data_IF_406924929178
#
_entry.id   IF_406924929178
#
_cell.length_a   1.000
_cell.length_b   1.000
_cell.length_c   1.000
_cell.angle_alpha   90.00
_cell.angle_beta   90.00
_cell.angle_gamma   90.00
#
_symmetry.space_group_name_H-M   'P 1'
#
loop_
_entity.id
_entity.type
_entity.pdbx_description
1 polymer ?
#
# COMPACT_ATOMS: atom_id res chain seq x y z
N UNK A 1 -6.69 -13.42 -8.70
CA UNK A 1 -8.01 -12.61 -9.10
C UNK A 1 -6.97 -11.19 -8.69
N UNK A 2 -7.12 -10.64 -9.81
CA UNK A 2 -6.51 -9.28 -9.24
C UNK A 2 -6.71 -7.97 -8.76
N UNK A 3 -6.69 -8.07 -7.99
CA UNK A 3 -7.16 -6.80 -6.89
C UNK A 3 -6.29 -5.74 -7.17
N UNK A 4 -7.47 -4.11 -7.70
CA UNK A 4 -7.19 -3.37 -8.21
C UNK A 4 -7.00 -2.70 -6.46
N UNK A 5 -5.79 -1.86 -6.71
CA UNK A 5 -5.29 -0.63 -6.30
C UNK A 5 -5.52 0.23 -6.37
N UNK A 6 -6.65 0.59 -5.98
CA UNK A 6 -7.24 1.96 -5.87
C UNK A 6 -7.22 2.65 -4.02
N UNK A 7 -6.48 4.14 -4.51
CA UNK A 7 -6.17 5.34 -3.20
C UNK A 7 -7.33 5.75 -3.56
N UNK A 8 -8.02 6.42 -2.93
CA UNK A 8 -9.18 7.36 -2.47
C UNK A 8 -9.13 7.85 -0.97
N UNK A 9 -8.68 8.77 -0.66
CA UNK A 9 -8.77 10.06 0.61
C UNK A 9 -7.57 10.13 1.19
N UNK A 10 -7.26 11.99 0.98
CA UNK A 10 -6.12 12.42 2.08
C UNK A 10 -6.65 12.43 3.66
N UNK A 11 -6.44 11.85 4.32
CA UNK A 11 -6.64 11.70 5.94
C UNK A 11 -6.47 13.04 6.66
N UNK A 12 -6.40 13.69 5.95
CA UNK A 12 -5.44 15.29 7.12
C UNK A 12 -7.14 15.36 7.46
N UNK A 13 -8.12 15.59 7.21
CA UNK A 13 -9.03 15.96 7.71
C UNK A 13 -10.22 15.27 8.96
N UNK A 14 -9.42 14.15 9.20
CA UNK A 14 -10.09 13.31 9.54
C UNK A 14 -9.83 12.72 11.41
N UNK A 15 -8.30 13.13 11.27
CA UNK A 15 -7.60 12.74 12.63
C UNK A 15 -8.14 14.24 13.84
N UNK A 16 -8.17 15.05 13.45
CA UNK A 16 -8.56 16.64 14.38
C UNK A 16 -9.68 16.45 14.79
N UNK A 17 -10.71 15.70 14.49
CA UNK A 17 -12.35 15.60 15.03
C UNK A 17 -12.55 14.19 15.86
N UNK A 18 -11.54 13.36 15.81
CA UNK A 18 -11.66 12.21 16.98
C UNK A 18 -10.81 12.02 18.20
N UNK A 19 -9.72 11.92 18.10
CA UNK A 19 -8.51 12.11 19.47
C UNK A 19 -9.30 13.05 20.29
N UNK A 20 -9.47 14.58 20.34
CA UNK A 20 -9.48 15.72 21.03
C UNK A 20 -8.05 15.94 21.41
N UNK A 21 -6.93 15.68 20.55
CA UNK A 21 -5.70 16.50 20.93
C UNK A 21 -4.98 16.66 19.51
N UNK A 22 -4.38 17.31 19.65
CA UNK A 22 -3.48 17.65 18.01
C UNK A 22 -2.59 16.85 18.03
N UNK A 23 -2.11 15.73 16.94
CA UNK A 23 -1.25 14.96 17.15
C UNK A 23 0.08 15.21 16.79
N UNK A 24 0.26 16.60 16.49
CA UNK A 24 1.50 16.69 16.48
C UNK A 24 2.17 17.68 17.33
N UNK A 25 1.18 17.94 18.46
CA UNK A 25 1.69 19.18 19.76
C UNK A 25 1.35 18.08 20.88
N UNK A 26 0.56 17.16 21.12
CA UNK A 26 0.08 16.74 21.87
C UNK A 26 -0.82 17.16 23.04
N UNK A 27 -0.97 18.35 22.80
CA UNK A 27 -2.13 19.49 23.92
C UNK A 27 -3.26 18.67 24.09
N UNK A 28 -4.08 18.09 25.70
CA UNK A 28 -5.12 17.89 25.72
C UNK A 28 -6.35 19.28 25.15
N UNK A 29 -7.06 18.75 24.39
CA UNK A 29 -8.17 19.94 23.50
C UNK A 29 -9.61 19.66 24.88
N UNK A 30 -9.16 19.94 26.09
CA UNK A 30 -9.93 19.92 27.35
C UNK A 30 -11.19 20.94 27.31
N UNK A 31 -11.32 21.51 26.01
CA UNK A 31 -12.17 22.75 26.45
C UNK A 31 -12.94 22.55 25.55
N UNK A 32 -13.86 21.52 24.91
CA UNK A 32 -15.22 21.16 23.93
C UNK A 32 -16.26 20.52 25.16
N UNK A 33 -16.17 20.01 26.04
CA UNK A 33 -16.90 19.56 27.02
C UNK A 33 -17.91 20.53 27.80
N UNK A 34 -17.32 21.93 27.73
CA UNK A 34 -18.00 22.73 28.17
C UNK A 34 -19.25 23.60 27.73
N UNK A 35 -19.61 23.47 26.31
CA UNK A 35 -20.56 24.22 25.27
C UNK A 35 -21.36 23.10 24.50
N UNK A 36 -21.14 22.02 25.02
CA UNK A 36 -22.65 21.20 24.87
C UNK A 36 -23.72 21.72 25.61
N UNK A 37 -24.59 23.14 25.26
CA UNK A 37 -25.97 23.06 26.56
C UNK A 37 -27.12 22.04 26.32
N UNK A 38 -26.94 21.73 27.18
CA UNK A 38 -28.11 20.88 27.70
C UNK A 38 -28.87 21.93 27.93
N UNK A 39 -29.95 21.77 26.97
CA UNK A 39 -31.58 22.14 26.90
C UNK A 39 -32.19 21.44 27.42
N UNK A 40 -33.10 21.52 28.46
CA UNK A 40 -33.37 20.24 29.00
C UNK A 40 -35.17 19.78 28.36
N UNK A 41 -35.40 19.19 27.76
CA UNK A 41 -36.09 18.74 27.23
C UNK A 41 -35.99 18.75 25.29
N UNK A 42 -35.10 18.87 24.87
CA UNK A 42 -35.10 18.22 23.58
C UNK A 42 -34.37 16.77 22.48
N UNK A 43 -35.27 16.33 21.63
CA UNK A 43 -34.62 14.86 21.16
C UNK A 43 -33.63 14.87 20.58
N UNK A 44 -32.38 15.70 21.53
CA UNK A 44 -31.08 15.53 20.74
C UNK A 44 -30.61 14.04 20.46
N UNK A 45 -30.70 13.28 21.78
CA UNK A 45 -29.78 12.01 22.03
C UNK A 45 -29.56 11.08 21.16
N UNK A 46 -30.95 10.85 20.33
CA UNK A 46 -31.24 9.94 18.94
C UNK A 46 -30.50 10.28 18.12
N UNK A 47 -29.93 11.65 17.87
CA UNK A 47 -29.17 11.98 16.30
C UNK A 47 -27.43 12.02 16.46
N UNK A 48 -27.38 12.23 17.78
CA UNK A 48 -25.75 12.00 18.39
C UNK A 48 -25.24 10.28 18.20
N UNK A 49 -26.43 9.82 19.10
CA UNK A 49 -26.11 8.73 18.77
C UNK A 49 -25.42 7.30 18.04
N UNK A 50 -26.66 8.06 16.92
CA UNK A 50 -26.41 7.24 14.99
C UNK A 50 -25.62 7.83 14.77
N UNK A 51 -25.03 8.72 14.24
CA UNK A 51 -23.76 9.75 14.14
C UNK A 51 -22.63 9.41 14.50
N UNK A 52 -22.76 9.24 15.98
CA UNK A 52 -21.34 8.21 16.54
C UNK A 52 -21.05 7.04 16.32
N UNK A 53 -22.09 6.47 16.51
CA UNK A 53 -21.86 5.08 15.67
C UNK A 53 -21.57 4.48 14.27
N UNK A 54 -21.90 5.48 13.36
CA UNK A 54 -21.90 5.30 12.06
C UNK A 54 -20.47 6.25 11.61
N UNK A 55 -19.66 6.65 12.61
CA UNK A 55 -18.29 7.35 12.16
C UNK A 55 -17.57 6.10 12.94
N UNK A 56 -17.86 5.65 14.45
CA UNK A 56 -17.45 4.40 14.78
C UNK A 56 -16.95 2.94 13.73
N UNK A 57 -18.59 2.71 12.99
CA UNK A 57 -18.95 1.48 11.82
C UNK A 57 -17.37 1.86 10.70
N UNK A 58 -17.45 2.96 10.58
CA UNK A 58 -16.57 3.47 9.18
C UNK A 58 -15.29 3.62 9.38
N UNK A 59 -14.44 3.61 10.53
CA UNK A 59 -13.39 3.82 10.82
C UNK A 59 -12.45 2.79 11.53
N UNK A 60 -13.63 1.60 11.78
CA UNK A 60 -13.27 0.05 12.16
C UNK A 60 -13.61 -0.86 10.68
N UNK A 61 -14.07 -0.31 9.76
CA UNK A 61 -13.90 -0.88 8.25
C UNK A 61 -12.92 -0.12 7.83
N UNK A 62 -12.64 0.69 7.44
CA UNK A 62 -10.98 1.49 7.10
C UNK A 62 -10.14 0.86 7.45
N UNK A 63 -9.70 0.46 9.04
CA UNK A 63 -9.00 -0.18 9.93
C UNK A 63 -8.39 -1.62 9.37
N UNK A 64 -9.74 -2.59 8.92
CA UNK A 64 -9.98 -3.93 8.86
C UNK A 64 -9.32 -3.61 7.00
N UNK A 65 -9.90 -2.95 6.55
CA UNK A 65 -9.14 -3.20 5.31
C UNK A 65 -7.76 -2.46 4.88
N UNK A 66 -7.32 -1.55 5.69
CA UNK A 66 -6.14 -1.43 5.77
C UNK A 66 -4.67 -2.67 5.87
N UNK A 67 -5.40 -3.60 6.70
CA UNK A 67 -4.62 -4.31 7.53
C UNK A 67 -4.88 -5.95 6.68
N UNK A 68 -5.69 -5.26 5.99
CA UNK A 68 -5.93 -6.67 4.74
C UNK A 68 -5.05 -6.32 3.73
N UNK A 69 -4.96 -5.47 2.97
CA UNK A 69 -4.04 -4.48 2.35
C UNK A 69 -2.38 -5.19 2.67
N UNK A 70 -2.34 -4.43 4.14
CA UNK A 70 -0.90 -5.10 4.38
C UNK A 70 -1.04 -5.62 4.21
N UNK A 71 -1.71 -7.05 4.94
CA UNK A 71 -1.33 -8.57 4.96
C UNK A 71 -0.45 -9.04 3.30
N UNK A 72 -1.80 -8.35 2.57
CA UNK A 72 -1.22 -8.85 1.14
C UNK A 72 -0.42 -8.46 0.07
N UNK A 73 0.19 -6.96 0.88
CA UNK A 73 1.07 -6.32 0.06
C UNK A 73 2.67 -7.35 0.93
N UNK A 74 2.37 -7.17 2.07
CA UNK A 74 3.82 -8.27 2.86
C UNK A 74 3.41 -9.38 2.37
N UNK A 75 2.53 -10.47 1.72
CA UNK A 75 2.67 -11.61 0.96
C UNK A 75 3.64 -11.27 -0.37
N UNK A 76 2.84 -10.04 -0.95
CA UNK A 76 3.52 -10.22 -2.46
C UNK A 76 5.00 -9.90 -2.46
N UNK A 77 5.60 -8.54 -1.46
CA UNK A 77 6.83 -8.24 -1.18
C UNK A 77 7.79 -9.90 -0.88
N UNK A 78 7.32 -10.52 -0.08
CA UNK A 78 8.03 -11.75 0.72
C UNK A 78 8.19 -13.11 -0.15
N UNK A 79 7.00 -12.57 -1.35
CA UNK A 79 7.65 -13.91 -2.29
C UNK A 79 8.54 -13.48 -3.39
N UNK A 80 9.17 -12.14 -3.52
CA UNK A 80 10.58 -11.84 -3.51
C UNK A 80 11.63 -11.98 -3.37
N UNK A 81 11.47 -12.17 -1.86
CA UNK A 81 12.75 -13.02 -1.43
C UNK A 81 12.87 -14.43 -1.30
N UNK A 82 12.50 -15.15 -2.23
CA UNK A 82 12.18 -16.31 -2.40
C UNK A 82 13.86 -16.51 -3.02
N UNK A 83 14.43 -17.58 -2.30
CA UNK A 83 15.74 -18.45 -3.11
C UNK A 83 15.74 -18.72 -4.50
N UNK A 84 16.48 -18.38 -5.15
CA UNK A 84 16.91 -18.47 -6.56
C UNK A 84 18.33 -19.36 -6.64
N UNK A 85 18.27 -19.37 -7.82
CA UNK A 85 19.90 -19.73 -8.36
C UNK A 85 20.89 -19.25 -8.66
N UNK A 86 21.57 -19.87 -7.70
CA UNK A 86 23.57 -18.72 -7.82
C UNK A 86 23.34 -17.76 -6.42
N UNK A 87 22.37 -18.15 -5.28
CA UNK A 87 22.72 -17.62 -4.68
C UNK A 87 21.72 -15.69 -4.61
N UNK A 88 20.71 -16.13 -5.83
CA UNK A 88 20.17 -14.72 -5.81
C UNK A 88 18.45 -15.24 -5.09
N UNK A 89 18.03 -14.04 -4.92
CA UNK A 89 16.60 -14.15 -4.77
C UNK A 89 15.86 -14.39 -5.92
N UNK A 90 14.87 -14.38 -6.09
CA UNK A 90 13.73 -14.06 -7.15
C UNK A 90 13.94 -12.75 -7.77
N UNK A 91 13.99 -11.65 -6.87
CA UNK A 91 14.07 -10.43 -7.28
C UNK A 91 15.34 -9.75 -7.66
N UNK A 92 15.84 -10.03 -6.66
CA UNK A 92 17.53 -9.90 -7.07
C UNK A 92 18.15 -10.66 -8.70
N UNK A 93 17.52 -11.73 -8.72
CA UNK A 93 17.69 -12.22 -10.52
C UNK A 93 16.96 -11.46 -11.41
N UNK A 94 15.71 -11.20 -11.25
CA UNK A 94 14.88 -10.73 -11.80
C UNK A 94 15.45 -9.05 -12.24
N UNK A 95 15.93 -8.39 -11.41
CA UNK A 95 16.76 -7.17 -11.53
C UNK A 95 17.83 -6.94 -12.01
N UNK A 96 19.04 -8.27 -11.84
CA UNK A 96 20.15 -8.26 -12.64
C UNK A 96 20.00 -8.72 -14.02
N UNK A 97 18.73 -8.99 -14.43
CA UNK A 97 18.12 -9.46 -15.71
C UNK A 97 17.80 -8.16 -16.25
N UNK A 98 17.04 -7.38 -15.53
CA UNK A 98 16.22 -6.69 -16.36
C UNK A 98 16.87 -4.96 -16.33
N UNK A 99 17.62 -4.85 -15.44
CA UNK A 99 18.41 -3.80 -15.18
C UNK A 99 19.70 -3.73 -15.84
N UNK A 100 20.12 -4.96 -16.48
CA UNK A 100 20.83 -4.54 -17.21
C UNK A 100 20.64 -5.15 -18.56
N UNK A 101 19.55 -4.44 -18.82
CA UNK A 101 19.22 -3.92 -20.79
C UNK A 101 19.36 -2.79 -20.96
N UNK A 102 19.76 -2.63 -22.35
CA UNK A 102 19.66 -1.05 -23.02
C UNK A 102 18.20 -0.62 -22.94
N UNK A 103 18.39 0.66 -22.39
CA UNK A 103 16.81 1.53 -22.03
C UNK A 103 16.14 0.93 -21.87
N UNK A 104 16.49 0.56 -20.24
CA UNK A 104 15.72 -0.15 -18.82
C UNK A 104 14.89 0.90 -18.34
N UNK A 105 14.24 0.83 -17.69
CA UNK A 105 13.49 1.72 -16.39
C UNK A 105 13.76 1.03 -15.08
N UNK A 106 14.62 -0.01 -15.10
CA UNK A 106 15.12 0.13 -13.90
C UNK A 106 16.76 0.24 -13.68
N UNK A 107 16.82 0.26 -12.63
CA UNK A 107 18.68 0.32 -12.13
C UNK A 107 19.24 -0.67 -12.45
N UNK A 108 21.23 -0.61 -13.15
CA UNK A 108 21.54 -1.68 -13.00
C UNK A 108 21.75 -2.33 -11.96
N UNK A 109 21.97 -3.41 -12.10
CA UNK A 109 21.90 -3.95 -10.65
C UNK A 109 23.51 -4.36 -10.34
N UNK A 110 24.17 -3.75 -8.63
CA UNK A 110 25.88 -4.45 -8.93
C UNK A 110 25.81 -4.91 -7.43
N UNK A 111 27.09 -5.16 -7.78
CA UNK A 111 27.74 -6.10 -6.52
C UNK A 111 27.63 -6.98 -6.42
N UNK A 112 27.72 -8.07 -5.30
CA UNK A 112 27.50 -9.60 -5.29
C UNK A 112 25.95 -9.49 -5.04
N UNK A 113 25.82 -11.05 -4.56
CA UNK A 113 24.47 -11.14 -4.57
C UNK A 113 23.58 -10.94 -3.82
N UNK A 114 24.24 -10.80 -2.33
CA UNK A 114 23.91 -10.45 -0.88
C UNK A 114 23.07 -8.70 -1.70
N UNK A 115 24.26 -7.83 -1.87
CA UNK A 115 23.74 -6.25 -3.09
C UNK A 115 22.80 -6.69 -3.75
N UNK A 116 22.83 -7.13 -4.90
CA UNK A 116 21.77 -7.43 -5.77
C UNK A 116 20.10 -7.75 -5.46
N UNK A 117 20.23 -8.49 -4.41
CA UNK A 117 18.90 -9.09 -4.00
C UNK A 117 18.27 -8.21 -3.28
N UNK A 118 18.83 -7.01 -2.30
CA UNK A 118 18.48 -6.40 -1.65
C UNK A 118 18.05 -5.20 -3.00
N UNK A 119 18.53 -4.68 -3.57
CA UNK A 119 18.34 -3.63 -4.82
C UNK A 119 17.21 -4.02 -5.43
N UNK A 120 17.16 -5.43 -6.02
CA UNK A 120 16.14 -6.29 -6.50
C UNK A 120 14.79 -6.11 -5.16
N UNK A 121 14.68 -6.30 -4.45
CA UNK A 121 13.84 -6.61 -3.13
C UNK A 121 13.20 -4.79 -3.13
N UNK A 122 14.16 -3.81 -2.51
CA UNK A 122 13.90 -2.30 -3.05
C UNK A 122 12.59 -2.08 -4.24
N UNK A 123 13.25 -1.94 -5.11
CA UNK A 123 12.50 -2.10 -6.44
C UNK A 123 11.29 -2.37 -6.88
N UNK A 124 11.17 -3.79 -6.08
CA UNK A 124 9.69 -4.78 -5.82
C UNK A 124 9.03 -3.84 -4.81
N UNK A 125 9.57 -3.44 -3.97
CA UNK A 125 8.60 -3.10 -2.56
C UNK A 125 8.32 -1.73 -2.91
N UNK A 126 9.20 -0.71 -3.59
CA UNK A 126 9.08 0.78 -3.87
C UNK A 126 7.40 0.98 -5.21
N UNK A 127 7.51 -0.14 -5.86
CA UNK A 127 6.25 -0.18 -6.96
C UNK A 127 5.19 -0.72 -6.05
N UNK A 128 5.22 -2.14 -5.27
CA UNK A 128 4.27 -2.57 -4.79
C UNK A 128 3.77 -0.97 -3.51
N UNK A 129 4.55 -0.40 -3.16
CA UNK A 129 3.62 0.85 -1.77
C UNK A 129 3.30 2.03 -2.67
N UNK A 130 4.17 2.24 -3.76
CA UNK A 130 3.85 3.33 -4.51
C UNK A 130 2.16 3.75 -4.54
N UNK A 131 1.20 4.95 -4.05
CA UNK A 131 0.13 4.88 -4.12
C UNK A 131 -0.60 5.60 -5.46
N UNK A 132 0.02 5.66 -6.22
CA UNK A 132 0.34 5.52 -8.11
C UNK A 132 0.09 4.55 -8.63
N UNK A 133 0.51 3.67 -8.42
CA UNK A 133 0.91 1.89 -8.87
C UNK A 133 -0.78 1.15 -9.22
N UNK A 134 -0.63 1.06 -10.52
CA UNK A 134 -1.91 0.58 -11.28
C UNK A 134 -2.11 -0.97 -11.60
N UNK A 135 -3.18 -1.83 -11.12
CA UNK A 135 -3.07 -3.07 -11.15
C UNK A 135 -3.47 -3.45 -12.52
N UNK A 136 -3.39 -4.88 -13.03
CA UNK A 136 -3.82 -5.36 -14.44
C UNK A 136 -3.76 -6.54 -14.50
N UNK A 137 -4.98 -7.69 -14.71
CA UNK A 137 -5.14 -8.25 -14.82
C UNK A 137 -4.12 -9.42 -16.23
N UNK A 138 -3.25 -10.34 -16.04
CA UNK A 138 -2.32 -11.06 -16.69
C UNK A 138 -2.82 -12.39 -17.54
N UNK A 139 -2.41 -12.66 -18.81
CA UNK A 139 -2.95 -13.71 -19.35
C UNK A 139 -2.79 -14.89 -18.48
N UNK A 140 -1.96 -15.24 -17.83
CA UNK A 140 -1.42 -16.28 -16.69
C UNK A 140 -2.59 -16.42 -15.34
N UNK A 141 -3.44 -15.59 -15.59
CA UNK A 141 -4.58 -15.86 -14.05
C UNK A 141 -4.08 -14.99 -12.76
N UNK A 142 -2.64 -14.41 -13.14
CA UNK A 142 -2.43 -13.47 -12.40
C UNK A 142 -2.34 -11.88 -12.48
N UNK A 143 -1.59 -10.80 -12.19
CA UNK A 143 -1.51 -9.64 -12.04
C UNK A 143 -0.06 -8.73 -12.52
N UNK A 144 -0.14 -8.14 -13.34
CA UNK A 144 0.89 -7.22 -12.87
C UNK A 144 0.66 -5.58 -13.00
N UNK A 145 1.63 -4.92 -11.84
CA UNK A 145 1.16 -3.97 -11.21
C UNK A 145 2.39 -3.14 -11.87
N UNK A 146 2.24 -1.89 -12.56
CA UNK A 146 2.98 -0.82 -12.76
C UNK A 146 3.14 0.79 -12.13
N UNK A 147 4.26 1.18 -11.89
CA UNK A 147 4.09 2.09 -11.55
C UNK A 147 4.88 3.39 -12.34
N UNK A 148 3.68 4.77 -11.97
CA UNK A 148 3.89 6.00 -13.01
C UNK A 148 5.08 6.06 -13.92
N UNK A 149 6.37 5.73 -13.65
CA UNK A 149 7.60 5.55 -14.07
C UNK A 149 7.84 4.55 -14.79
N UNK A 150 6.79 3.92 -15.38
CA UNK A 150 7.05 2.62 -16.09
C UNK A 150 7.61 1.57 -16.09
N UNK A 151 8.15 1.45 -14.38
CA UNK A 151 8.91 0.00 -14.18
C UNK A 151 7.43 -0.62 -13.48
N UNK A 152 7.06 -1.97 -14.18
CA UNK A 152 6.55 -3.27 -13.79
C UNK A 152 6.62 -4.22 -13.26
N UNK A 153 5.90 -4.97 -12.36
CA UNK A 153 6.28 -6.25 -11.84
C UNK A 153 5.00 -7.37 -12.21
N UNK A 154 5.53 -8.16 -12.29
CA UNK A 154 4.33 -9.84 -12.56
C UNK A 154 3.96 -10.44 -11.58
N UNK A 155 3.21 -11.09 -11.25
CA UNK A 155 3.00 -12.06 -10.18
C UNK A 155 1.86 -13.19 -10.46
N UNK A 156 1.93 -14.09 -10.65
CA UNK A 156 1.17 -15.35 -11.09
C UNK A 156 0.23 -15.58 -9.95
N UNK A 157 -0.91 -16.57 -10.82
CA UNK A 157 -2.41 -16.82 -9.91
C UNK A 157 -1.94 -17.16 -8.42
N UNK A 158 -1.13 -17.48 -8.00
CA UNK A 158 -0.95 -18.02 -6.71
C UNK A 158 -0.50 -16.44 -5.83
N UNK A 159 -0.15 -15.29 -6.22
CA UNK A 159 0.60 -14.54 -5.97
C UNK A 159 2.29 -14.33 -5.65
N UNK A 160 2.55 -15.24 -6.68
CA UNK A 160 4.02 -15.29 -6.56
C UNK A 160 4.92 -14.38 -7.43
N UNK A 161 5.97 -13.94 -6.73
CA UNK A 161 6.73 -12.77 -8.05
C UNK A 161 7.11 -13.52 -8.62
N UNK A 162 7.20 -13.23 -10.12
CA UNK A 162 7.75 -13.99 -11.09
C UNK A 162 8.65 -13.06 -12.56
N UNK A 163 8.54 -11.82 -12.41
CA UNK A 163 9.55 -11.04 -13.43
C UNK A 163 9.32 -9.42 -13.19
N UNK A 164 10.07 -8.82 -13.30
CA UNK A 164 10.08 -7.28 -13.63
C UNK A 164 9.49 -7.18 -15.19
N UNK A 165 8.62 -6.08 -15.37
CA UNK A 165 8.33 -5.56 -16.44
C UNK A 165 8.64 -4.41 -16.80
N UNK A 166 9.25 -4.09 -18.17
CA UNK A 166 9.39 -2.99 -18.38
C UNK A 166 8.14 -1.82 -19.12
N UNK A 167 8.04 -0.80 -19.77
CA UNK A 167 6.97 0.00 -19.61
C UNK A 167 6.46 -0.98 -20.82
N UNK A 168 5.15 -0.62 -21.52
CA UNK A 168 4.51 -0.84 -22.38
C UNK A 168 4.64 0.42 -23.25
N UNK A 169 5.52 0.29 -24.14
CA UNK A 169 5.83 1.02 -25.61
C UNK A 169 4.42 1.02 -25.96
N UNK A 170 3.62 2.17 -25.63
CA UNK A 170 2.18 1.89 -26.40
C UNK A 170 2.30 2.74 -27.64
#
# INVERSE_FOLDING_TARGET
>A
MCSTISVVGSLKSAGEFIVGSDLVTGEEASRWMAAVGLVPGGKIAARVGKVAFNVSKRVTGAVSSMFRRSNYLDGLSRSGKALDRSGLTKAGRALDKHGNRFDSSFPKATGDSASKNMQGQFQLDDILTNPQSASYPNRTGGCDIFSPDGRGIRFDADNNFTVFLQPRRL
#
